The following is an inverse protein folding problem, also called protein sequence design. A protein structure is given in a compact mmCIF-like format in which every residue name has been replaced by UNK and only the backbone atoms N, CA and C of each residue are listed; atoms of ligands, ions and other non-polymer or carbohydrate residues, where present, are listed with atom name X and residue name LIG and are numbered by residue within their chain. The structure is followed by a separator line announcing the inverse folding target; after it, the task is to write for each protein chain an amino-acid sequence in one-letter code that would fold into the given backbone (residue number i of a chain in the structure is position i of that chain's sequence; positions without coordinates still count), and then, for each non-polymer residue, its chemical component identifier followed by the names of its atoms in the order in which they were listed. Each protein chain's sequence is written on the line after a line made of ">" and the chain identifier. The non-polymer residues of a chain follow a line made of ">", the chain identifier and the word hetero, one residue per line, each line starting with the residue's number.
data_IF_182860283514
#
_entry.id   IF_182860283514
#
_cell.length_a   1.000
_cell.length_b   1.000
_cell.length_c   1.000
_cell.angle_alpha   90.00
_cell.angle_beta   90.00
_cell.angle_gamma   90.00
#
_symmetry.space_group_name_H-M   'P 1'
#
loop_
_entity.id
_entity.type
_entity.pdbx_description
1 polymer ?
#
# COMPACT_ATOMS: atom_id res chain seq x y z
N UNK A 1 -7.10 -16.38 15.74
CA UNK A 1 -7.07 -16.46 14.41
C UNK A 1 -8.20 -15.86 13.79
N UNK A 2 -8.27 -14.95 12.98
CA UNK A 2 -9.64 -14.39 12.07
C UNK A 2 -9.67 -14.67 11.15
N UNK A 3 -10.87 -15.70 11.27
CA UNK A 3 -11.61 -16.84 10.43
C UNK A 3 -11.69 -16.58 8.98
N UNK A 4 -11.32 -15.40 8.83
CA UNK A 4 -11.61 -14.94 7.09
C UNK A 4 -10.24 -15.32 6.36
N UNK A 5 -8.82 -15.54 6.81
CA UNK A 5 -7.85 -16.04 6.11
C UNK A 5 -7.76 -17.02 5.95
N UNK A 6 -8.16 -18.46 7.04
CA UNK A 6 -8.26 -19.64 6.81
C UNK A 6 -8.99 -20.13 5.70
N UNK A 7 -10.04 -19.11 4.88
CA UNK A 7 -10.70 -19.51 4.15
C UNK A 7 -10.01 -20.19 2.62
N UNK A 8 -8.71 -19.00 2.63
CA UNK A 8 -7.75 -19.13 1.41
C UNK A 8 -6.94 -20.32 1.60
N UNK A 9 -6.48 -20.31 2.70
CA UNK A 9 -5.53 -21.30 3.04
C UNK A 9 -5.50 -22.78 2.41
N UNK A 10 -6.64 -23.23 2.26
CA UNK A 10 -6.81 -24.68 2.01
C UNK A 10 -6.60 -24.94 0.83
N UNK A 11 -6.48 -23.73 0.05
CA UNK A 11 -6.57 -23.58 -1.58
C UNK A 11 -4.97 -23.32 -2.03
N UNK A 12 -4.34 -22.28 -0.72
CA UNK A 12 -2.99 -21.97 -1.09
C UNK A 12 -2.35 -23.74 -0.98
N UNK A 13 -2.49 -24.29 0.22
CA UNK A 13 -1.86 -25.47 0.60
C UNK A 13 -1.43 -26.73 -0.30
N UNK A 14 -2.87 -26.39 -1.36
CA UNK A 14 -2.76 -27.72 -1.94
C UNK A 14 -1.77 -27.17 -3.43
N UNK A 15 -1.02 -26.32 -3.86
CA UNK A 15 -0.42 -25.69 -4.29
C UNK A 15 0.83 -26.82 -3.86
N UNK A 16 1.16 -27.15 -2.66
CA UNK A 16 2.14 -27.46 -2.37
C UNK A 16 2.36 -29.10 -1.36
N UNK A 17 2.88 -30.00 -2.07
CA UNK A 17 3.49 -31.17 -1.43
C UNK A 17 4.31 -31.46 -0.39
N UNK A 18 4.96 -30.24 0.35
CA UNK A 18 5.92 -29.84 1.28
C UNK A 18 5.22 -29.62 2.37
N UNK A 19 6.44 -30.41 3.40
CA UNK A 19 6.25 -30.49 4.82
C UNK A 19 5.84 -28.78 5.77
N UNK A 20 6.63 -27.77 5.37
CA UNK A 20 6.11 -26.64 5.47
C UNK A 20 5.26 -25.85 5.97
N UNK A 21 3.95 -26.46 5.86
CA UNK A 21 2.65 -25.75 5.66
C UNK A 21 2.15 -24.82 6.78
N UNK A 22 2.83 -25.42 8.20
CA UNK A 22 2.38 -24.80 9.22
C UNK A 22 3.42 -23.46 9.79
N UNK A 23 4.80 -23.46 8.98
CA UNK A 23 5.12 -22.34 8.57
C UNK A 23 5.01 -20.89 7.61
N UNK A 24 4.32 -21.64 6.65
CA UNK A 24 3.40 -20.58 6.23
C UNK A 24 2.07 -20.21 6.31
N UNK A 25 1.47 -20.74 7.17
CA UNK A 25 0.21 -20.17 8.21
C UNK A 25 0.66 -19.68 9.04
N UNK A 26 1.81 -20.19 9.92
CA UNK A 26 2.18 -19.18 10.87
C UNK A 26 2.78 -17.52 9.95
N UNK A 27 3.14 -17.65 9.08
CA UNK A 27 3.90 -16.56 8.12
C UNK A 27 2.51 -15.63 8.12
N UNK A 28 1.55 -16.24 7.81
CA UNK A 28 -0.11 -15.39 7.18
C UNK A 28 -0.31 -14.86 8.67
N UNK A 29 -0.65 -15.93 9.41
CA UNK A 29 -1.44 -15.62 10.44
C UNK A 29 -0.86 -14.37 11.66
N UNK A 30 0.18 -14.50 11.76
CA UNK A 30 1.42 -13.36 12.04
C UNK A 30 1.40 -11.82 11.93
N UNK A 31 0.93 -12.16 9.99
CA UNK A 31 1.40 -10.59 9.51
C UNK A 31 0.00 -10.41 8.79
N UNK A 32 -1.29 -10.84 9.62
CA UNK A 32 -2.31 -10.17 8.82
C UNK A 32 -3.12 -9.36 10.31
N UNK A 33 -2.57 -10.40 11.64
CA UNK A 33 -3.39 -9.59 13.01
C UNK A 33 -3.00 -8.01 12.97
N UNK A 34 -4.09 -7.55 13.67
CA UNK A 34 -4.30 -5.88 13.51
C UNK A 34 -4.82 -5.51 12.50
N UNK A 35 -4.24 -6.20 10.68
CA UNK A 35 -5.14 -5.70 9.77
C UNK A 35 -6.35 -5.16 9.53
N UNK A 36 -6.51 -3.62 8.59
CA UNK A 36 -8.07 -2.96 8.84
C UNK A 36 -8.35 -3.44 8.10
N UNK A 37 -7.89 -4.76 6.90
CA UNK A 37 -9.02 -5.49 5.92
C UNK A 37 -9.59 -4.71 4.58
N UNK A 38 -8.95 -3.24 4.90
CA UNK A 38 -9.31 -2.25 3.65
C UNK A 38 -9.62 -2.51 2.48
N UNK A 39 -8.26 -3.52 1.75
CA UNK A 39 -8.16 -3.80 0.48
C UNK A 39 -9.33 -5.16 0.07
N UNK A 40 -9.77 -6.10 0.92
CA UNK A 40 -10.51 -7.04 1.09
C UNK A 40 -12.06 -6.29 0.67
N UNK A 41 -12.06 -5.24 1.54
CA UNK A 41 -13.35 -3.98 1.52
C UNK A 41 -13.79 -3.77 0.15
N UNK A 42 -12.79 -3.17 -0.08
CA UNK A 42 -12.48 -2.58 -1.31
C UNK A 42 -13.02 -3.34 -2.83
N UNK A 43 -12.41 -5.12 -2.80
CA UNK A 43 -12.81 -5.85 -4.01
C UNK A 43 -14.63 -5.94 -3.52
N UNK A 44 -14.61 -6.18 -2.09
CA UNK A 44 -15.90 -6.73 -1.66
C UNK A 44 -17.56 -5.33 -2.13
N UNK A 45 -16.89 -4.29 -2.25
CA UNK A 45 -17.99 -3.44 -2.41
C UNK A 45 -18.37 -3.61 -3.70
N UNK A 46 -17.38 -3.66 -4.40
CA UNK A 46 -17.77 -3.49 -5.82
C UNK A 46 -18.47 -5.01 -6.64
N UNK A 47 -18.21 -6.10 -5.78
CA UNK A 47 -19.16 -7.05 -6.37
C UNK A 47 -20.38 -7.41 -5.08
N UNK A 48 -20.80 -5.71 -4.96
CA UNK A 48 -21.73 -6.33 -3.56
C UNK A 48 -23.04 -6.62 -3.95
N UNK A 49 -23.29 -6.43 -4.85
CA UNK A 49 -24.88 -6.65 -5.65
C UNK A 49 -25.25 -8.00 -6.59
N UNK A 50 -23.52 -8.75 -6.30
CA UNK A 50 -23.82 -10.10 -6.84
C UNK A 50 -23.63 -10.81 -5.21
N UNK A 51 -24.59 -12.35 -5.55
CA UNK A 51 -24.26 -12.87 -4.07
C UNK A 51 -23.13 -13.26 -3.86
N UNK A 52 -23.11 -12.98 -2.54
CA UNK A 52 -21.40 -13.37 -2.20
C UNK A 52 -21.78 -14.69 -1.88
N UNK A 53 -20.10 -15.43 -2.18
CA UNK A 53 -19.96 -16.94 -2.39
C UNK A 53 -18.98 -16.87 -1.63
N UNK A 54 -18.72 -18.34 -1.03
CA UNK A 54 -17.34 -18.27 -1.02
C UNK A 54 -15.97 -18.40 -1.73
N UNK A 55 -16.09 -18.22 -2.73
CA UNK A 55 -15.83 -18.10 -3.82
C UNK A 55 -15.24 -16.79 -3.48
N UNK A 56 -15.70 -15.50 -3.63
CA UNK A 56 -15.73 -14.04 -3.45
C UNK A 56 -15.21 -13.71 -2.42
N UNK A 57 -15.51 -14.18 -0.70
CA UNK A 57 -14.87 -14.10 0.56
C UNK A 57 -13.35 -14.90 0.27
N UNK A 58 -13.03 -16.06 -0.35
CA UNK A 58 -11.42 -16.64 -0.53
C UNK A 58 -10.74 -15.54 -1.60
N UNK A 59 -11.65 -14.94 -2.77
CA UNK A 59 -10.65 -13.80 -3.57
C UNK A 59 -10.47 -12.68 -2.85
N UNK A 60 -11.32 -12.38 -2.09
CA UNK A 60 -11.12 -10.90 -1.44
C UNK A 60 -9.73 -10.74 -0.65
N UNK A 61 -9.48 -12.06 0.19
CA UNK A 61 -8.46 -12.05 0.82
C UNK A 61 -6.97 -12.27 0.26
N UNK A 62 -7.07 -12.53 -1.18
CA UNK A 62 -6.18 -11.99 -1.60
C UNK A 62 -4.97 -10.90 -1.65
N UNK A 63 -6.21 -9.66 -1.20
CA UNK A 63 -5.34 -8.73 -1.90
C UNK A 63 -4.55 -8.23 0.14
N UNK A 64 -5.48 -8.37 0.58
CA UNK A 64 -4.63 -8.75 2.06
C UNK A 64 -3.44 -9.56 2.57
N UNK A 65 -3.62 -10.43 1.65
CA UNK A 65 -2.18 -11.83 2.41
C UNK A 65 -1.03 -11.04 1.09
N UNK A 66 -1.40 -10.01 -0.12
CA UNK A 66 -0.59 -9.59 -0.94
C UNK A 66 0.16 -8.40 0.00
N UNK A 67 -0.95 -7.26 0.59
CA UNK A 67 -0.24 -6.72 2.12
C UNK A 67 0.72 -6.93 2.44
N UNK A 68 0.52 -8.09 3.03
CA UNK A 68 1.13 -8.60 4.30
C UNK A 68 2.38 -9.43 3.72
N UNK A 69 2.40 -9.52 2.47
CA UNK A 69 3.86 -10.38 1.57
C UNK A 69 5.07 -9.00 1.39
N UNK A 70 4.09 -7.56 1.03
CA UNK A 70 5.09 -6.70 0.51
C UNK A 70 5.39 -6.04 1.70
N UNK A 71 4.74 -5.69 3.03
CA UNK A 71 5.04 -5.05 4.56
C UNK A 71 6.38 -6.05 4.75
N UNK A 72 6.19 -6.85 4.58
CA UNK A 72 7.51 -7.97 5.55
C UNK A 72 8.81 -7.82 4.48
N UNK A 73 8.45 -7.46 2.92
CA UNK A 73 9.43 -7.34 2.43
C UNK A 73 10.44 -6.16 3.19
N UNK A 74 9.26 -5.05 3.23
CA UNK A 74 9.19 -3.63 3.36
C UNK A 74 10.01 -3.26 5.08
N UNK A 75 9.73 -4.29 5.75
CA UNK A 75 10.37 -4.57 7.17
C UNK A 75 11.29 -4.68 7.15
N UNK A 76 11.78 -5.66 6.37
CA UNK A 76 13.36 -5.98 6.28
C UNK A 76 14.26 -4.76 5.63
N UNK A 77 14.09 -4.11 4.75
CA UNK A 77 14.52 -3.41 3.73
C UNK A 77 14.94 -1.79 4.47
N UNK A 78 13.89 -1.28 5.42
CA UNK A 78 13.71 -0.58 6.27
C UNK A 78 14.48 -0.75 7.57
N UNK A 79 14.57 -1.90 7.71
CA UNK A 79 15.03 -2.69 9.13
C UNK A 79 13.99 -2.13 10.12
N UNK A 80 12.73 -2.16 9.91
CA UNK A 80 11.43 -1.62 10.67
C UNK A 80 11.87 -2.79 12.17
N UNK A 81 10.96 -1.69 13.00
CA UNK A 81 11.24 -2.96 14.59
C UNK A 81 10.18 -3.48 14.85
N UNK A 82 8.80 -2.52 14.21
CA UNK A 82 7.24 -2.82 14.83
C UNK A 82 6.55 -2.85 13.99
N UNK A 83 5.49 -3.72 13.84
CA UNK A 83 4.40 -3.55 12.18
C UNK A 83 3.28 -3.93 13.48
N UNK A 84 1.86 -3.15 13.45
CA UNK A 84 0.45 -3.55 13.80
C UNK A 84 0.84 -3.87 15.29
N UNK A 85 1.64 -3.12 15.90
CA UNK A 85 1.80 -3.10 17.47
C UNK A 85 2.62 -4.43 17.70
N UNK A 86 3.05 -4.98 17.00
CA UNK A 86 3.57 -6.32 17.77
C UNK A 86 5.22 -5.92 16.54
N UNK A 87 6.37 -6.91 17.45
CA UNK A 87 7.35 -7.06 16.76
C UNK A 87 7.24 -7.49 15.16
N UNK A 88 8.09 -7.19 14.11
CA UNK A 88 8.22 -7.02 12.64
C UNK A 88 8.72 -8.68 12.88
N UNK A 89 8.16 -9.33 11.68
CA UNK A 89 8.09 -10.96 11.50
C UNK A 89 9.97 -11.08 11.59
N UNK A 90 9.98 -10.75 10.27
CA UNK A 90 12.17 -10.82 9.87
C UNK A 90 12.92 -10.79 11.67
N UNK A 91 12.57 -9.75 12.60
CA UNK A 91 13.32 -9.99 13.59
C UNK A 91 13.17 -11.88 14.37
N UNK A 92 12.28 -12.31 14.32
CA UNK A 92 11.89 -13.34 14.95
C UNK A 92 12.25 -14.61 14.08
N UNK A 93 12.43 -14.63 12.72
CA UNK A 93 12.31 -15.73 11.75
C UNK A 93 13.86 -15.21 10.77
N UNK A 94 14.23 -14.16 10.87
CA UNK A 94 15.78 -13.97 10.09
C UNK A 94 14.74 -14.18 8.34
N UNK A 95 16.11 -13.82 7.31
CA UNK A 95 15.51 -13.56 5.90
C UNK A 95 14.97 -14.98 5.39
N UNK A 96 14.82 -16.02 6.14
CA UNK A 96 13.56 -16.58 5.55
C UNK A 96 12.51 -16.44 5.24
N UNK A 97 11.77 -15.19 5.56
CA UNK A 97 10.42 -14.22 5.70
C UNK A 97 10.16 -14.02 4.11
N UNK A 98 11.70 -13.75 3.61
CA UNK A 98 11.12 -13.20 2.40
C UNK A 98 10.66 -14.47 1.06
N UNK A 99 10.80 -15.60 1.50
CA UNK A 99 11.08 -17.00 0.55
C UNK A 99 9.33 -16.90 1.22
N UNK A 100 9.22 -17.06 2.51
CA UNK A 100 7.39 -17.00 2.23
C UNK A 100 6.55 -15.86 1.73
N UNK A 101 7.07 -14.96 1.86
CA UNK A 101 6.66 -13.41 1.09
C UNK A 101 6.35 -13.85 -0.62
N UNK A 102 7.58 -14.33 -0.62
CA UNK A 102 7.79 -14.49 -2.44
C UNK A 102 6.34 -15.97 -2.82
N UNK A 103 6.69 -17.14 -2.02
CA UNK A 103 6.11 -18.02 -1.95
C UNK A 103 4.46 -17.28 -1.96
N UNK A 104 4.10 -16.39 -1.35
CA UNK A 104 2.89 -16.20 -0.76
C UNK A 104 1.90 -15.44 -2.02
N UNK A 105 3.08 -14.11 -2.32
CA UNK A 105 2.77 -13.58 -3.78
C UNK A 105 2.58 -14.57 -5.29
N UNK A 106 3.13 -15.36 -5.39
CA UNK A 106 3.32 -16.43 -6.85
C UNK A 106 2.29 -17.32 -6.35
N UNK A 107 1.52 -17.60 -5.07
CA UNK A 107 0.61 -18.87 -4.59
C UNK A 107 -0.54 -18.03 -5.17
N UNK A 108 -0.44 -16.49 -4.60
CA UNK A 108 -1.74 -15.75 -4.68
C UNK A 108 -2.43 -15.79 -6.57
N UNK A 109 -1.42 -15.93 -7.02
CA UNK A 109 -1.59 -15.69 -8.46
C UNK A 109 -2.01 -16.38 -9.22
N UNK A 110 -1.34 -17.78 -8.87
CA UNK A 110 -2.04 -19.48 -9.06
C UNK A 110 -3.34 -19.26 -8.67
N UNK A 111 -3.67 -19.06 -7.45
CA UNK A 111 -4.87 -19.01 -7.09
C UNK A 111 -6.42 -18.45 -7.67
N UNK A 112 -5.60 -16.92 -8.56
CA UNK A 112 -6.63 -16.50 -9.01
C UNK A 112 -7.03 -16.63 -10.18
N UNK A 113 -6.27 -17.77 -10.58
CA UNK A 113 -5.98 -18.76 -12.47
C UNK A 113 -7.22 -19.22 -11.95
N UNK A 114 -7.71 -19.95 -10.87
CA UNK A 114 -8.77 -21.09 -10.78
C UNK A 114 -10.05 -20.22 -10.52
N UNK A 115 -9.89 -19.21 -10.13
CA UNK A 115 -11.16 -18.46 -9.69
C UNK A 115 -12.52 -18.50 -11.02
N UNK A 116 -12.13 -18.59 -12.27
CA UNK A 116 -12.87 -19.08 -13.57
C UNK A 116 -12.81 -19.95 -14.48
N UNK A 117 -12.22 -21.41 -13.61
CA UNK A 117 -11.96 -22.23 -14.18
C UNK A 117 -10.11 -22.63 -14.64
N UNK A 118 -9.99 -23.82 -15.20
CA UNK A 118 -8.47 -23.98 -15.28
C UNK A 118 -7.97 -23.66 -17.18
N UNK A 119 -9.52 -23.39 -17.93
CA UNK A 119 -9.56 -23.30 -18.76
C UNK A 119 -9.82 -22.14 -19.74
N UNK A 120 -9.85 -21.06 -19.03
CA UNK A 120 -9.74 -19.67 -19.34
C UNK A 120 -8.61 -19.09 -18.95
N UNK A 121 -8.56 -17.86 -19.93
CA UNK A 121 -7.21 -16.96 -19.80
C UNK A 121 -7.83 -15.79 -18.80
N UNK A 122 -7.45 -16.51 -17.17
CA UNK A 122 -8.35 -15.57 -16.67
C UNK A 122 -7.37 -13.98 -16.39
N UNK A 123 -8.29 -13.05 -16.41
CA UNK A 123 -8.07 -11.69 -16.55
C UNK A 123 -7.59 -11.13 -15.23
N UNK A 124 -8.31 -12.02 -14.34
CA UNK A 124 -7.63 -11.59 -12.67
C UNK A 124 -6.24 -11.96 -12.82
N UNK A 125 -5.97 -12.67 -12.99
CA UNK A 125 -4.39 -13.31 -13.19
C UNK A 125 -3.61 -12.51 -13.85
N UNK A 126 -3.58 -12.11 -15.38
CA UNK A 126 -3.14 -11.16 -15.74
C UNK A 126 -3.27 -9.99 -15.13
N UNK A 127 -4.26 -9.21 -15.11
CA UNK A 127 -4.08 -7.94 -13.76
C UNK A 127 -3.40 -7.86 -12.76
N UNK A 128 -3.84 -8.80 -12.04
CA UNK A 128 -2.79 -8.90 -10.47
C UNK A 128 -1.37 -9.11 -11.04
N UNK A 129 -0.83 -9.48 -12.25
CA UNK A 129 0.97 -9.71 -12.33
C UNK A 129 1.28 -8.33 -13.11
N UNK A 130 0.58 -8.03 -13.78
CA UNK A 130 0.76 -6.72 -14.42
C UNK A 130 1.09 -5.23 -13.29
N UNK A 131 0.16 -5.38 -12.38
CA UNK A 131 -0.13 -4.43 -10.78
C UNK A 131 1.60 -4.48 -10.11
N UNK A 132 1.44 -6.14 -10.07
CA UNK A 132 2.81 -6.41 -8.92
C UNK A 132 4.03 -5.93 -9.61
N UNK A 133 4.19 -6.27 -10.97
CA UNK A 133 5.23 -5.95 -11.31
C UNK A 133 5.68 -4.58 -11.65
N UNK A 134 4.21 -3.52 -11.99
CA UNK A 134 4.40 -2.11 -11.61
C UNK A 134 4.75 -2.20 -10.23
N UNK A 135 4.04 -2.31 -8.82
CA UNK A 135 4.43 -2.34 -7.86
C UNK A 135 5.93 -2.61 -6.98
N UNK A 136 6.54 -3.41 -7.83
CA UNK A 136 7.72 -3.95 -8.12
C UNK A 136 8.46 -2.92 -8.21
N UNK A 137 8.64 -2.22 -9.78
CA UNK A 137 8.87 -1.19 -9.79
C UNK A 137 9.30 0.38 -9.02
N UNK A 138 7.78 0.44 -8.44
CA UNK A 138 7.60 1.40 -7.32
C UNK A 138 8.90 1.21 -6.36
N UNK A 139 8.32 -0.14 -5.79
CA UNK A 139 9.47 -0.28 -4.39
C UNK A 139 10.78 -0.18 -4.72
N UNK A 140 11.73 -0.74 -6.21
CA UNK A 140 12.64 -0.30 -6.73
C UNK A 140 13.09 1.29 -6.73
N UNK A 141 12.43 2.11 -7.13
CA UNK A 141 12.40 3.51 -7.15
C UNK A 141 12.45 3.64 -5.93
N UNK A 142 11.43 3.45 -4.86
CA UNK A 142 11.71 4.04 -3.80
C UNK A 142 13.20 3.58 -2.65
N UNK A 143 12.82 2.32 -3.23
CA UNK A 143 14.85 1.98 -2.22
C UNK A 143 16.17 2.38 -2.90
N UNK A 144 16.26 2.82 -3.86
CA UNK A 144 17.55 3.53 -4.46
C UNK A 144 17.46 5.03 -3.62
N UNK A 145 19.05 5.07 -3.01
CA UNK A 145 19.74 6.70 -3.40
C UNK A 145 19.35 7.44 -4.48
N UNK A 146 18.83 8.65 -3.79
CA UNK A 146 17.89 9.84 -4.61
C UNK A 146 19.54 10.76 -4.83
N UNK A 147 19.86 11.24 -5.93
CA UNK A 147 20.43 12.31 -6.22
C UNK A 147 19.74 13.82 -5.38
N UNK A 148 20.23 14.95 -5.21
CA UNK A 148 19.54 16.16 -4.80
C UNK A 148 18.30 16.50 -6.07
N UNK A 149 18.87 16.32 -6.98
CA UNK A 149 17.95 16.36 -8.10
C UNK A 149 16.51 15.60 -8.36
N UNK A 150 16.46 14.23 -8.18
CA UNK A 150 15.60 13.72 -7.86
C UNK A 150 14.09 13.79 -6.61
N UNK A 151 15.10 15.00 -5.76
CA UNK A 151 14.05 15.45 -4.99
C UNK A 151 13.05 16.37 -5.42
N UNK A 152 12.33 15.98 -6.29
CA UNK A 152 10.88 16.12 -6.65
C UNK A 152 9.73 15.98 -6.58
N UNK A 153 8.97 16.75 -7.38
CA UNK A 153 7.04 16.31 -6.43
C UNK A 153 6.74 15.33 -7.67
N UNK A 154 7.11 15.99 -8.74
CA UNK A 154 6.84 14.71 -10.51
C UNK A 154 7.45 13.38 -10.14
N UNK A 155 8.64 12.74 -9.32
CA UNK A 155 9.46 11.61 -9.03
C UNK A 155 8.91 11.19 -7.95
N UNK A 156 7.88 11.55 -6.91
CA UNK A 156 7.75 11.74 -5.87
C UNK A 156 6.46 11.09 -6.29
N UNK A 157 5.63 11.48 -6.91
CA UNK A 157 4.11 11.12 -7.35
C UNK A 157 4.29 9.97 -8.09
N UNK A 158 5.92 9.75 -9.46
CA UNK A 158 5.25 8.57 -10.03
C UNK A 158 5.86 7.34 -8.86
N UNK A 159 6.80 7.62 -7.98
CA UNK A 159 7.23 6.57 -7.13
C UNK A 159 5.72 6.28 -6.26
N UNK A 160 4.68 7.19 -6.04
CA UNK A 160 3.73 6.81 -5.22
C UNK A 160 2.39 6.10 -5.91
N UNK A 161 2.91 6.47 -7.25
CA UNK A 161 1.63 5.72 -8.05
C UNK A 161 1.95 4.23 -8.29
N UNK A 162 3.37 3.70 -8.51
CA UNK A 162 3.76 2.74 -8.95
C UNK A 162 3.72 1.52 -7.12
N UNK A 163 4.60 2.60 -6.20
CA UNK A 163 4.61 1.38 -5.04
C UNK A 163 3.36 1.48 -4.49
N UNK A 164 2.50 2.14 -4.10
CA UNK A 164 1.29 2.04 -3.25
C UNK A 164 -0.18 2.39 -4.13
N UNK A 165 -0.83 3.34 -5.21
CA UNK A 165 -1.71 3.11 -5.41
C UNK A 165 -2.30 2.30 -6.40
N UNK A 166 -1.24 1.68 -7.02
CA UNK A 166 -1.97 0.64 -7.85
C UNK A 166 -2.26 -0.87 -7.04
N UNK A 167 -1.28 -1.23 -6.17
CA UNK A 167 -1.76 -2.95 -5.23
C UNK A 167 -2.56 -2.28 -4.30
N UNK A 168 -2.75 -1.51 -3.57
CA UNK A 168 -3.36 -0.65 -2.45
C UNK A 168 -5.02 -0.59 -3.05
N UNK A 169 -5.17 0.41 -3.82
CA UNK A 169 -6.53 0.79 -4.32
C UNK A 169 -7.10 0.29 -5.56
N UNK A 170 -6.28 0.33 -6.98
CA UNK A 170 -6.75 -0.06 -7.98
C UNK A 170 -6.70 -1.63 -8.23
N UNK A 171 -6.25 -2.57 -8.14
CA UNK A 171 -6.01 -3.97 -7.87
C UNK A 171 -7.07 -4.75 -7.51
N UNK A 172 -7.93 -4.38 -5.99
CA UNK A 172 -8.60 -4.70 -5.67
C UNK A 172 -10.22 -3.97 -6.38
N UNK A 173 -10.15 -2.89 -6.97
CA UNK A 173 -11.23 -2.47 -7.11
C UNK A 173 -11.43 -3.12 -9.09
N UNK A 174 -10.32 -3.02 -9.99
CA UNK A 174 -10.72 -3.22 -10.97
C UNK A 174 -10.73 -5.06 -11.13
N UNK A 175 -10.20 -5.30 -9.73
CA UNK A 175 -10.41 -7.31 -9.84
C UNK A 175 -12.09 -7.18 -9.55
N UNK A 176 -12.82 -6.29 -8.80
CA UNK A 176 -14.15 -6.68 -8.30
C UNK A 176 -15.06 -6.32 -9.87
N UNK A 177 -14.77 -5.48 -10.73
CA UNK A 177 -14.81 -5.68 -11.76
C UNK A 177 -15.09 -6.85 -12.92
N UNK A 178 -13.49 -7.29 -12.70
CA UNK A 178 -13.31 -8.52 -13.23
C UNK A 178 -14.16 -9.42 -13.01
N UNK A 179 -14.09 -9.43 -11.75
CA UNK A 179 -15.20 -10.72 -11.10
C UNK A 179 -16.67 -10.94 -11.41
N UNK A 180 -16.69 -9.43 -11.16
CA UNK A 180 -18.56 -9.57 -11.74
C UNK A 180 -18.71 -9.30 -13.00
N UNK A 181 -17.66 -9.67 -13.98
CA UNK A 181 -18.22 -9.41 -15.04
C UNK A 181 -18.11 -8.07 -16.20
N UNK A 182 -18.21 -6.97 -15.13
CA UNK A 182 -18.34 -5.55 -15.47
C UNK A 182 -17.28 -4.90 -16.18
N UNK A 183 -17.54 -3.70 -16.63
CA UNK A 183 -16.57 -3.12 -17.44
C UNK A 183 -15.97 -1.97 -16.33
N UNK A 184 -14.69 -2.36 -16.58
CA UNK A 184 -13.93 -1.06 -15.43
C UNK A 184 -14.38 0.12 -15.77
N UNK A 185 -14.61 1.01 -14.96
CA UNK A 185 -14.62 2.61 -15.43
C UNK A 185 -13.45 3.22 -15.84
N UNK A 186 -13.71 4.33 -16.61
CA UNK A 186 -12.65 5.29 -17.53
C UNK A 186 -11.64 5.62 -16.51
N UNK A 187 -12.51 6.38 -15.25
CA UNK A 187 -11.97 7.33 -14.46
C UNK A 187 -11.36 6.16 -13.03
N UNK A 188 -11.16 5.10 -12.81
CA UNK A 188 -10.98 4.10 -12.03
C UNK A 188 -9.84 4.73 -12.02
N UNK A 189 -8.64 4.43 -12.75
CA UNK A 189 -7.17 4.03 -12.62
C UNK A 189 -6.60 5.72 -12.02
N UNK A 190 -7.07 6.97 -12.63
CA UNK A 190 -6.75 8.37 -12.35
C UNK A 190 -7.89 8.50 -10.87
N UNK A 191 -8.68 7.81 -10.66
CA UNK A 191 -8.93 7.89 -9.28
C UNK A 191 -8.24 7.05 -8.22
N UNK A 192 -7.89 6.34 -8.34
CA UNK A 192 -6.77 5.63 -7.59
C UNK A 192 -5.48 5.94 -7.25
N UNK A 193 -5.03 7.11 -8.49
CA UNK A 193 -3.80 7.33 -8.45
C UNK A 193 -4.19 8.53 -7.14
N UNK A 194 -5.03 9.60 -6.93
CA UNK A 194 -5.05 10.84 -6.65
C UNK A 194 -5.80 9.79 -4.84
N UNK A 195 -6.17 9.33 -4.85
CA UNK A 195 -6.53 8.52 -3.44
C UNK A 195 -5.16 7.84 -3.17
N UNK A 196 -4.21 7.18 -3.78
CA UNK A 196 -2.93 7.05 -3.34
C UNK A 196 -1.99 7.84 -2.83
N UNK A 197 -1.91 9.10 -4.19
CA UNK A 197 -1.45 10.33 -3.38
C UNK A 197 -1.80 10.53 -2.67
N UNK A 198 -3.04 10.94 -1.85
CA UNK A 198 -3.14 11.76 -0.55
C UNK A 198 -3.04 10.39 0.23
N UNK A 199 -2.91 8.83 0.53
CA UNK A 199 -2.60 8.32 1.84
C UNK A 199 -1.67 8.36 1.79
N UNK A 200 -0.54 8.31 0.88
CA UNK A 200 0.95 8.45 0.44
C UNK A 200 1.19 9.61 1.75
N UNK A 201 1.07 10.70 1.05
CA UNK A 201 1.16 12.49 1.84
C UNK A 201 0.73 11.95 3.33
N UNK A 202 -0.21 11.42 3.39
CA UNK A 202 -0.91 11.35 4.85
C UNK A 202 0.13 10.38 5.61
N UNK A 203 0.74 9.65 4.85
CA UNK A 203 1.62 8.47 5.83
C UNK A 203 2.45 9.18 5.88
N UNK A 204 3.34 10.25 5.10
CA UNK A 204 4.46 10.84 5.57
C UNK A 204 4.13 12.08 6.14
N UNK A 205 3.63 12.43 6.40
CA UNK A 205 3.02 13.71 7.44
C UNK A 205 2.93 13.18 8.70
N UNK A 206 2.43 11.74 8.94
CA UNK A 206 2.17 11.30 10.51
C UNK A 206 3.76 10.49 11.06
N UNK A 207 4.78 11.07 9.83
CA UNK A 207 6.05 10.56 10.44
C UNK A 207 6.29 11.15 11.43
N UNK A 208 5.85 12.52 11.30
CA UNK A 208 6.02 13.23 12.36
C UNK A 208 5.82 13.19 13.72
N UNK A 209 4.70 12.47 13.82
CA UNK A 209 3.88 12.30 15.06
C UNK A 209 3.76 10.77 15.19
N UNK A 210 4.75 9.86 15.45
CA UNK A 210 5.23 8.54 15.83
C UNK A 210 4.05 8.30 16.80
N UNK A 211 4.20 9.07 18.09
CA UNK A 211 2.71 9.00 18.83
C UNK A 211 1.81 8.68 18.67
N UNK A 212 1.04 9.28 17.49
CA UNK A 212 -0.37 9.14 16.71
C UNK A 212 -0.23 7.83 15.54
N UNK A 213 0.60 7.51 15.06
CA UNK A 213 1.00 6.45 13.96
C UNK A 213 1.32 5.29 14.29
N UNK A 214 2.22 5.22 15.19
CA UNK A 214 3.02 4.09 15.53
C UNK A 214 4.04 3.67 14.87
N UNK A 215 4.05 4.79 13.53
CA UNK A 215 5.68 4.72 12.72
C UNK A 215 6.94 5.02 13.73
N UNK A 216 8.07 4.77 13.01
CA UNK A 216 9.18 4.60 13.67
C UNK A 216 10.06 6.40 13.85
N UNK A 217 9.60 6.69 13.13
CA UNK A 217 9.38 9.17 12.97
C UNK A 217 10.81 9.07 12.45
N UNK A 218 11.54 8.22 11.46
CA UNK A 218 13.04 8.27 11.23
C UNK A 218 12.80 8.77 9.61
N UNK A 219 11.62 9.20 8.99
CA UNK A 219 12.03 9.24 7.27
C UNK A 219 13.11 10.25 7.13
N UNK A 220 13.24 11.52 7.92
CA UNK A 220 13.98 12.77 7.49
C UNK A 220 15.16 12.02 7.56
N UNK A 221 15.89 11.65 8.75
CA UNK A 221 16.81 10.72 8.91
C UNK A 221 17.28 9.98 7.91
N UNK A 222 16.41 8.97 7.33
CA UNK A 222 17.04 8.27 6.09
C UNK A 222 16.83 8.95 4.83
N UNK A 223 16.37 9.81 4.80
CA UNK A 223 16.70 10.99 3.62
C UNK A 223 15.98 10.38 2.67
N UNK A 224 14.09 10.17 3.11
CA UNK A 224 13.28 9.23 2.38
C UNK A 224 12.89 10.47 1.77
N UNK A 225 12.82 9.67 0.35
CA UNK A 225 12.19 11.00 -0.73
C UNK A 225 10.33 10.89 -0.20
N UNK A 226 10.27 12.11 0.72
CA UNK A 226 8.67 12.38 0.80
C UNK A 226 8.14 13.91 0.27
N UNK A 227 6.90 14.03 0.70
CA UNK A 227 6.32 15.12 0.41
C UNK A 227 6.93 15.88 0.91
N UNK A 228 7.59 16.34 2.27
CA UNK A 228 8.46 17.12 2.67
C UNK A 228 9.52 17.46 2.23
N UNK A 229 10.44 16.40 1.84
CA UNK A 229 11.42 16.35 1.27
C UNK A 229 11.71 17.10 0.23
N UNK A 230 10.72 16.85 -0.66
CA UNK A 230 10.50 17.46 -2.13
C UNK A 230 10.61 18.53 -1.66
N UNK A 231 9.72 19.41 -0.70
CA UNK A 231 9.55 21.06 -0.89
C UNK A 231 10.98 21.23 -0.05
N UNK A 232 11.61 20.84 0.76
CA UNK A 232 12.65 21.16 1.33
C UNK A 232 13.95 21.18 0.60
N UNK A 233 13.89 20.28 -0.25
CA UNK A 233 15.01 20.70 -1.75
C UNK A 233 15.24 21.76 -1.83
N UNK A 234 14.01 22.87 -2.22
CA UNK A 234 14.05 23.97 -2.70
C UNK A 234 14.81 25.14 -2.27
N UNK A 235 14.75 24.87 -0.99
CA UNK A 235 15.09 26.28 0.20
C UNK A 235 16.85 26.21 -0.32
N UNK A 236 17.23 27.67 -0.56
CA UNK A 236 18.85 27.81 -0.93
C UNK A 236 18.87 28.50 0.72
N UNK A 237 19.20 27.40 1.31
CA UNK A 237 20.07 27.39 2.89
C UNK A 237 21.34 26.39 3.17
N UNK A 238 22.40 26.80 3.68
CA UNK A 238 23.31 26.54 4.49
C UNK A 238 22.98 25.07 4.99
N UNK A 239 21.97 25.03 5.84
CA UNK A 239 21.37 23.90 6.56
C UNK A 239 20.97 22.77 5.99
N UNK A 240 20.11 23.45 4.94
CA UNK A 240 19.20 22.56 3.89
C UNK A 240 20.53 21.49 3.04
N UNK A 241 21.45 22.27 2.70
CA UNK A 241 22.64 21.75 1.69
C UNK A 241 23.42 20.58 2.45
N UNK A 242 23.37 21.01 3.99
CA UNK A 242 24.50 20.50 4.89
C UNK A 242 23.45 19.13 4.88
N UNK A 243 22.33 19.13 5.16
CA UNK A 243 21.26 17.93 5.28
C UNK A 243 20.95 17.02 4.27
N UNK A 244 21.11 17.60 3.30
CA UNK A 244 21.46 16.47 2.31
C UNK A 244 22.53 15.65 1.99
N UNK A 245 23.84 16.76 2.08
CA UNK A 245 24.97 15.96 2.48
C UNK A 245 25.34 15.04 3.57
N UNK A 246 24.79 15.35 4.52
CA UNK A 246 25.25 14.41 5.91
C UNK A 246 23.96 13.94 6.20
N UNK A 247 22.67 14.27 6.05
CA UNK A 247 21.34 13.05 6.95
C UNK A 247 20.81 13.92 8.41
N UNK A 248 21.56 14.78 9.07
CA UNK A 248 21.78 15.18 9.80
C UNK A 248 20.75 15.97 9.87
N UNK A 249 19.26 16.11 10.86
CA UNK A 249 18.23 16.99 11.55
C UNK A 249 18.92 17.83 11.98
N UNK A 250 18.92 18.86 11.61
CA UNK A 250 18.24 19.96 12.98
C UNK A 250 17.52 20.30 13.60
N UNK A 251 17.41 21.38 14.56
CA UNK A 251 16.08 21.66 14.71
C UNK A 251 16.07 22.90 13.79
N UNK A 252 16.78 23.46 13.03
CA UNK A 252 16.05 24.69 11.78
C UNK A 252 15.58 24.13 10.34
N UNK A 253 15.93 22.66 10.54
CA UNK A 253 15.34 21.45 9.13
C UNK A 253 13.87 21.38 9.50
N UNK A 254 13.97 20.59 10.77
CA UNK A 254 12.18 20.73 11.35
C UNK A 254 11.73 21.50 11.28
N UNK A 255 12.03 23.08 11.66
CA UNK A 255 11.32 24.23 11.78
C UNK A 255 11.17 24.43 10.31
N UNK A 256 11.56 24.30 9.54
CA UNK A 256 11.62 24.30 7.78
C UNK A 256 10.32 23.46 7.33
N UNK A 257 10.24 22.54 7.99
CA UNK A 257 9.77 21.33 7.13
C UNK A 257 8.44 21.61 7.76
N UNK A 258 8.29 21.80 9.21
CA UNK A 258 6.93 22.28 9.94
C UNK A 258 6.19 23.43 9.40
N UNK A 259 6.83 24.56 8.85
CA UNK A 259 6.29 25.17 8.48
C UNK A 259 5.50 24.91 6.56
N UNK A 260 6.04 24.08 6.06
CA UNK A 260 5.07 23.44 5.21
C UNK A 260 3.84 22.74 5.35
N UNK A 261 3.63 22.71 6.56
CA UNK A 261 2.24 21.77 7.32
C UNK A 261 0.87 22.57 6.66
N UNK A 262 1.07 23.83 6.92
CA UNK A 262 -0.12 24.40 6.35
C UNK A 262 -0.17 24.68 4.40
N UNK A 263 0.70 24.58 3.89
CA UNK A 263 0.68 24.18 2.31
C UNK A 263 0.52 23.00 2.20
N UNK A 264 1.18 21.55 2.79
CA UNK A 264 0.35 20.35 2.78
C UNK A 264 -1.03 19.75 3.11
N UNK A 265 -1.80 21.22 4.28
CA UNK A 265 -2.91 20.80 4.60
C UNK A 265 -4.03 21.32 2.78
N UNK A 266 -3.76 22.46 2.72
CA UNK A 266 -4.16 22.87 1.37
C UNK A 266 -4.03 22.21 0.07
N UNK A 267 -3.12 21.37 -0.05
CA UNK A 267 -2.71 20.56 -0.99
C UNK A 267 -3.57 19.31 -0.97
N UNK A 268 -3.59 18.84 0.32
CA UNK A 268 -4.25 17.83 0.45
C UNK A 268 -5.93 17.56 0.54
N UNK A 269 -6.38 18.76 0.74
CA UNK A 269 -7.99 19.50 0.90
C UNK A 269 -8.05 19.72 -0.72
N UNK A 270 -7.27 20.02 -1.69
CA UNK A 270 -7.62 20.18 -3.36
C UNK A 270 -7.45 19.08 -3.83
N UNK A 271 -6.84 18.06 -3.30
CA UNK A 271 -6.61 16.69 -3.58
C UNK A 271 -8.35 15.75 -3.36
N UNK A 272 -8.74 16.25 -1.92
CA UNK A 272 -9.92 15.57 -1.86
C UNK A 272 -11.34 15.66 -2.51
N UNK A 273 -11.07 17.45 -2.85
CA UNK A 273 -11.98 18.06 -3.65
C UNK A 273 -11.74 17.35 -5.19
N UNK A 274 -10.97 17.34 -5.38
CA UNK A 274 -10.67 17.08 -7.07
C UNK A 274 -11.32 15.36 -7.00
N UNK A 275 -11.14 14.48 -5.73
CA UNK A 275 -11.26 13.19 -5.82
C UNK A 275 -13.23 12.91 -5.29
N UNK A 276 -13.81 13.93 -4.86
CA UNK A 276 -14.41 13.97 -4.99
C UNK A 276 -15.75 14.27 -6.04
N UNK A 277 -15.36 14.84 -6.61
CA UNK A 277 -15.59 15.64 -8.19
C UNK A 277 -15.54 14.44 -9.30
N UNK A 278 -15.01 13.78 -8.79
CA UNK A 278 -14.48 12.45 -9.99
C UNK A 278 -15.72 11.32 -9.65
N UNK A 279 -16.48 12.00 -8.90
CA UNK A 279 -17.79 11.10 -8.55
C UNK A 279 -19.34 10.47 -9.51
N UNK A 280 -18.44 9.96 -10.63
CA UNK A 280 -19.61 9.39 -11.59
C UNK A 280 -20.56 8.38 -10.96
N UNK A 281 -20.93 8.19 -10.17
CA UNK A 281 -21.76 7.25 -9.85
C UNK A 281 -22.19 6.08 -9.96
N UNK A 282 -21.24 5.56 -10.47
CA UNK A 282 -21.49 3.38 -10.19
C UNK A 282 -21.10 3.06 -8.85
N UNK A 283 -20.55 3.47 -8.26
CA UNK A 283 -20.06 2.72 -6.94
C UNK A 283 -19.41 3.42 -5.92
N UNK A 284 -20.85 4.81 -5.51
CA UNK A 284 -20.63 5.85 -4.85
C UNK A 284 -20.41 4.93 -3.18
N UNK A 285 -20.59 3.36 -2.87
CA UNK A 285 -19.97 2.98 -1.28
C UNK A 285 -18.49 2.95 -1.37
N UNK A 286 -18.09 2.72 -2.79
CA UNK A 286 -16.42 2.89 -2.69
C UNK A 286 -15.87 4.25 -2.55
N UNK A 287 -16.77 5.11 -2.93
CA UNK A 287 -15.99 6.30 -2.89
C UNK A 287 -16.26 7.31 -1.42
N UNK A 288 -17.56 6.75 -0.85
CA UNK A 288 -17.94 6.95 0.57
C UNK A 288 -16.71 6.22 1.41
N UNK A 289 -16.31 5.15 1.08
CA UNK A 289 -15.38 4.23 2.42
C UNK A 289 -14.23 4.94 1.82
N UNK A 290 -13.21 5.41 0.88
CA UNK A 290 -12.07 5.85 0.78
C UNK A 290 -11.85 7.33 1.25
N UNK A 291 -13.45 8.54 0.95
CA UNK A 291 -13.49 9.51 1.50
C UNK A 291 -13.48 9.47 3.11
N UNK A 292 -14.47 8.80 3.44
CA UNK A 292 -13.96 9.15 5.09
C UNK A 292 -12.78 8.57 5.86
N UNK A 293 -12.01 7.40 4.48
CA UNK A 293 -10.72 6.87 5.32
C UNK A 293 -9.61 7.89 5.34
N UNK A 294 -9.63 8.82 4.06
CA UNK A 294 -8.75 9.72 3.93
C UNK A 294 -9.43 10.89 5.55
N UNK A 295 -10.49 11.32 5.11
CA UNK A 295 -10.56 12.29 6.17
C UNK A 295 -10.15 11.96 7.50
N UNK A 296 -10.44 10.53 7.86
CA UNK A 296 -10.34 10.31 9.25
C UNK A 296 -9.08 9.96 9.72
N UNK A 297 -8.00 10.32 8.39
CA UNK A 297 -6.10 10.46 8.66
C UNK A 297 -6.01 11.74 8.67
N UNK A 298 -6.84 12.60 8.44
CA UNK A 298 -6.39 14.42 8.48
C UNK A 298 -5.95 14.93 9.78
N UNK A 299 -5.04 14.97 10.58
CA UNK A 299 -4.60 15.45 11.70
C UNK A 299 -4.85 16.91 12.10
N UNK A 300 -6.20 17.86 12.17
CA UNK A 300 -5.88 19.30 12.48
C UNK A 300 -5.63 19.76 13.62
N UNK A 301 -4.38 19.41 14.10
CA UNK A 301 -3.66 20.31 15.07
C UNK A 301 -3.06 21.43 14.33
#
# INVERSE_FOLDING_TARGET
>A
MSSFYLKIYDDLVKFTDFCDLNKILSFITYNTVGGKGYRAELFNLIISDINSTELSLKTSCVYELLQSAFIVADDVMDESCIRRGVECYYRKKGLICLKYAQYLISALGKYLRMVRGENERSPLRATYYNCILDTCLGQILDSKKKSKEEYSVEFYNRIIEYKTAIYTFYLPLVSGYLFSGRKEPSYLYEYCKIIGMIFQMQDDYLNFFPELSKKSGNDLEEKKLTYFTCKLVKEDSDEVNEYFRTGIVSEEILKIVKGYFNIYNEEINKLIAKAEEMNDVTDSKVHNLLISLLKKRQFNK
#
